data_IF_767003659439
#
_entry.id   IF_767003659439
#
_cell.length_a   1.000
_cell.length_b   1.000
_cell.length_c   1.000
_cell.angle_alpha   90.00
_cell.angle_beta   90.00
_cell.angle_gamma   90.00
#
_symmetry.space_group_name_H-M   'P 1'
#
loop_
_entity.id
_entity.type
_entity.pdbx_description
1 polymer ?
#
# COMPACT_ATOMS: atom_id res chain seq x y z
N UNK A 1 7.58 5.11 7.25
CA UNK A 1 7.10 3.71 7.29
C UNK A 1 7.97 2.58 7.03
N UNK A 2 8.20 2.83 5.59
CA UNK A 2 9.05 1.86 4.82
C UNK A 2 10.55 1.89 5.82
N UNK A 3 11.44 2.54 5.86
CA UNK A 3 12.55 2.55 6.88
C UNK A 3 12.38 1.76 8.74
N UNK A 4 11.23 2.40 8.92
CA UNK A 4 10.69 1.41 10.09
C UNK A 4 10.48 -0.17 9.98
N UNK A 5 10.28 -0.38 8.72
CA UNK A 5 9.92 -1.95 8.65
C UNK A 5 11.38 -2.52 7.48
N UNK A 6 11.65 -1.51 7.74
CA UNK A 6 13.77 -1.93 6.96
C UNK A 6 13.30 -2.04 5.52
N UNK A 7 12.36 -1.95 4.78
CA UNK A 7 11.92 -1.87 3.37
C UNK A 7 12.68 -0.42 2.84
N UNK A 8 13.48 0.46 3.10
CA UNK A 8 14.52 0.96 2.43
C UNK A 8 15.75 0.73 1.96
N UNK A 9 15.78 -0.52 2.16
CA UNK A 9 17.31 -0.98 1.59
C UNK A 9 16.81 -2.10 0.81
N UNK A 10 17.78 -2.76 0.01
CA UNK A 10 17.47 -3.58 -1.04
C UNK A 10 18.09 -4.91 0.33
N UNK A 11 18.01 -6.07 0.21
CA UNK A 11 18.43 -7.04 1.10
C UNK A 11 19.12 -7.95 0.56
N UNK A 12 20.09 -8.60 0.76
CA UNK A 12 20.85 -9.53 -0.14
C UNK A 12 20.29 -10.65 -0.51
N UNK A 13 19.64 -11.24 -1.39
CA UNK A 13 19.22 -12.07 -2.17
C UNK A 13 17.35 -12.58 -2.35
N UNK A 14 16.34 -11.08 -1.83
CA UNK A 14 15.24 -11.22 -1.93
C UNK A 14 14.83 -9.71 -2.14
N UNK A 15 14.04 -9.11 -3.69
CA UNK A 15 13.59 -8.51 -4.23
C UNK A 15 12.32 -8.48 -3.40
N UNK A 16 12.21 -7.81 -1.99
CA UNK A 16 10.92 -7.61 -1.28
C UNK A 16 9.82 -6.82 -1.56
N UNK A 17 9.17 -6.56 -3.01
CA UNK A 17 7.60 -5.83 -3.38
C UNK A 17 7.33 -5.28 -2.05
N UNK A 18 7.32 -3.70 -1.90
CA UNK A 18 5.96 -3.65 -0.90
C UNK A 18 5.59 -2.37 -1.93
N UNK A 19 4.03 -2.77 -1.81
CA UNK A 19 3.17 -1.72 -1.89
C UNK A 19 1.76 -1.21 -1.13
N UNK A 20 2.07 0.15 -1.11
CA UNK A 20 1.32 1.69 -0.49
C UNK A 20 0.25 1.58 -1.38
N UNK A 21 -0.85 1.28 -0.57
CA UNK A 21 -2.29 1.82 -0.89
C UNK A 21 -2.39 3.13 -0.43
N UNK A 22 -2.59 3.48 -1.46
CA UNK A 22 -2.94 5.07 -1.31
C UNK A 22 -4.57 5.54 -1.50
N UNK A 23 -4.96 6.37 -0.61
CA UNK A 23 -7.16 6.47 -0.88
C UNK A 23 -6.80 8.49 -0.61
N UNK A 24 -7.62 8.88 -1.10
CA UNK A 24 -8.05 10.69 -1.27
C UNK A 24 -8.31 11.64 -2.08
N UNK A 25 -8.86 12.26 -2.18
CA UNK A 25 -9.25 13.03 -3.41
C UNK A 25 -8.07 13.83 -3.84
N UNK A 26 -7.05 14.37 -3.07
CA UNK A 26 -6.25 14.72 -3.65
C UNK A 26 -4.82 14.26 -4.54
N UNK A 27 -4.81 13.08 -3.89
CA UNK A 27 -3.40 12.12 -5.03
C UNK A 27 -4.75 12.01 -5.79
N UNK A 28 -6.02 11.69 -6.29
CA UNK A 28 -7.12 10.58 -7.19
C UNK A 28 -7.02 11.84 -8.15
N UNK A 29 -7.51 13.39 -7.28
CA UNK A 29 -8.20 14.27 -8.57
C UNK A 29 -6.86 15.21 -9.03
N UNK A 30 -5.78 15.22 -8.43
CA UNK A 30 -4.91 16.15 -8.63
C UNK A 30 -3.60 15.84 -9.24
N UNK A 31 -3.51 15.24 -10.36
CA UNK A 31 -2.71 14.71 -10.98
C UNK A 31 -0.75 15.37 -10.61
N UNK A 32 -0.64 16.57 -10.55
CA UNK A 32 0.60 17.34 -10.54
C UNK A 32 1.05 16.97 -8.87
N UNK A 33 0.02 17.10 -7.99
CA UNK A 33 0.59 16.27 -6.54
C UNK A 33 0.59 14.79 -6.19
N UNK A 34 0.02 14.14 -7.06
CA UNK A 34 0.43 12.35 -7.13
C UNK A 34 1.78 12.33 -8.32
N UNK A 35 2.17 12.68 -8.80
CA UNK A 35 3.74 12.92 -9.94
C UNK A 35 4.51 13.56 -8.76
N UNK A 36 4.37 15.11 -8.09
CA UNK A 36 5.31 15.20 -7.50
C UNK A 36 5.39 14.44 -6.04
N UNK A 37 4.79 14.00 -5.07
CA UNK A 37 4.62 13.17 -4.63
C UNK A 37 5.14 11.66 -4.98
N UNK A 38 5.28 10.87 -5.72
CA UNK A 38 5.85 9.87 -6.16
C UNK A 38 7.53 9.91 -6.97
N UNK A 39 7.32 11.45 -7.28
CA UNK A 39 9.01 11.72 -7.27
C UNK A 39 9.98 11.81 -6.27
N UNK A 40 9.10 12.52 -5.00
CA UNK A 40 9.91 12.94 -4.17
C UNK A 40 10.04 11.86 -3.32
N UNK A 41 8.90 10.90 -3.38
CA UNK A 41 9.22 9.51 -3.10
C UNK A 41 10.54 8.34 -3.67
N UNK A 42 10.79 8.74 -4.90
CA UNK A 42 12.03 7.96 -5.39
C UNK A 42 12.87 8.61 -5.05
N UNK A 43 13.16 10.23 -5.14
CA UNK A 43 14.02 10.77 -4.79
C UNK A 43 14.74 10.23 -2.59
N UNK A 44 13.76 10.49 -2.51
CA UNK A 44 14.32 9.81 -1.07
C UNK A 44 14.63 8.37 -1.40
N UNK A 45 14.26 7.63 -1.88
CA UNK A 45 14.67 5.96 -1.23
C UNK A 45 16.13 5.59 -2.89
N UNK A 46 16.67 6.56 -3.41
CA UNK A 46 16.92 5.95 -4.12
C UNK A 46 16.62 5.17 -5.80
N UNK A 47 17.17 5.06 -6.69
CA UNK A 47 16.89 4.06 -7.92
C UNK A 47 16.52 2.33 -7.59
N UNK A 48 17.53 1.97 -6.58
CA UNK A 48 17.23 0.52 -6.65
C UNK A 48 16.31 0.10 -5.76
N UNK A 49 16.04 0.88 -4.64
CA UNK A 49 14.79 0.76 -3.58
C UNK A 49 13.74 1.09 -4.07
N UNK A 50 13.40 2.04 -4.97
CA UNK A 50 12.37 3.19 -5.43
C UNK A 50 11.68 1.71 -6.29
N UNK A 51 12.28 1.13 -7.10
CA UNK A 51 11.92 0.32 -8.24
C UNK A 51 11.08 -1.36 -7.26
N UNK A 52 11.46 -1.30 -6.02
CA UNK A 52 10.67 -2.61 -5.25
C UNK A 52 9.15 -1.92 -4.89
N UNK A 53 9.36 -0.59 -4.71
CA UNK A 53 8.10 0.32 -4.05
C UNK A 53 6.92 0.48 -5.14
N UNK A 54 6.18 0.02 -4.99
CA UNK A 54 4.61 0.55 -6.19
C UNK A 54 3.46 0.98 -5.12
N UNK A 55 2.84 2.43 -5.36
CA UNK A 55 1.87 3.11 -4.97
C UNK A 55 0.58 2.73 -5.76
N UNK A 56 -0.51 1.95 -5.12
CA UNK A 56 -1.70 1.89 -5.56
C UNK A 56 -2.84 2.09 -5.37
N UNK A 57 -3.82 2.89 -6.04
CA UNK A 57 -5.13 3.81 -5.85
C UNK A 57 -5.76 2.89 -5.14
N UNK A 58 -5.99 2.83 -3.86
CA UNK A 58 -6.63 2.32 -3.09
C UNK A 58 -8.04 3.20 -2.88
N UNK A 59 -9.27 3.12 -3.89
CA UNK A 59 -10.44 3.68 -3.77
C UNK A 59 -11.62 3.31 -3.00
N UNK A 60 -12.02 3.92 -2.22
CA UNK A 60 -12.72 3.72 -0.58
C UNK A 60 -12.05 2.51 0.27
N UNK A 61 -10.83 2.46 0.18
CA UNK A 61 -10.43 1.10 0.60
C UNK A 61 -10.95 0.93 2.30
N UNK A 62 -11.03 2.10 3.04
CA UNK A 62 -11.43 1.96 4.28
C UNK A 62 -13.24 1.46 4.44
N UNK A 63 -13.73 1.64 3.44
CA UNK A 63 -15.06 1.02 3.64
C UNK A 63 -14.77 -0.70 3.10
N UNK A 64 -14.48 -1.13 2.23
CA UNK A 64 -14.15 -2.28 1.84
C UNK A 64 -13.24 -2.96 2.90
N UNK A 65 -12.08 -2.36 3.29
CA UNK A 65 -11.44 -2.81 4.35
C UNK A 65 -12.08 -3.15 6.13
N UNK A 66 -13.22 -2.92 6.13
CA UNK A 66 -13.54 -2.53 7.19
C UNK A 66 -14.64 -4.02 6.65
N UNK A 67 -15.27 -3.94 6.08
CA UNK A 67 -16.20 -4.91 5.75
C UNK A 67 -15.58 -6.26 5.50
N UNK A 68 -14.31 -6.40 5.32
CA UNK A 68 -13.34 -7.60 5.01
C UNK A 68 -12.85 -8.23 6.85
N UNK A 69 -12.79 -6.84 7.55
CA UNK A 69 -12.37 -7.04 9.07
C UNK A 69 -13.56 -7.57 9.51
N UNK A 70 -14.79 -7.38 9.36
CA UNK A 70 -15.99 -7.60 9.86
C UNK A 70 -16.17 -9.32 9.24
N UNK A 71 -16.32 -9.84 8.15
CA UNK A 71 -16.39 -10.98 7.90
C UNK A 71 -15.28 -11.87 8.39
N UNK A 72 -14.07 -11.48 8.14
CA UNK A 72 -13.12 -12.19 9.38
C UNK A 72 -13.05 -12.34 10.65
N UNK A 73 -13.80 -11.81 11.14
CA UNK A 73 -13.96 -11.41 12.65
C UNK A 73 -15.57 -11.86 12.71
N UNK A 74 -16.23 -12.96 11.34
CA UNK A 74 -17.91 -12.41 11.92
C UNK A 74 -18.26 -14.00 12.79
N UNK A 75 -19.09 -13.85 13.50
CA UNK A 75 -19.32 -15.22 14.39
C UNK A 75 -20.13 -16.15 13.32
N UNK A 76 -20.33 -15.93 12.34
CA UNK A 76 -20.37 -17.24 11.43
C UNK A 76 -19.62 -17.75 10.60
N UNK A 77 -17.87 -17.67 10.71
CA UNK A 77 -17.33 -18.24 10.09
C UNK A 77 -17.19 -19.51 10.08
N UNK A 78 -17.63 -20.67 10.93
CA UNK A 78 -17.67 -21.70 11.16
C UNK A 78 -19.09 -22.75 11.10
N UNK A 79 -20.42 -21.85 10.48
CA UNK A 79 -21.35 -22.34 10.25
C UNK A 79 -21.17 -23.18 9.16
N UNK A 80 -20.53 -24.66 9.20
CA UNK A 80 -20.74 -25.62 8.15
C UNK A 80 -22.06 -25.34 6.92
N UNK A 81 -22.74 -24.95 6.23
CA UNK A 81 -23.81 -25.08 5.35
C UNK A 81 -24.60 -26.45 5.74
N UNK A 82 -25.20 -26.85 6.72
CA UNK A 82 -25.72 -28.13 7.00
C UNK A 82 -26.83 -28.44 6.03
#
# INVERSE_FOLDING_TARGET
ILKKLERDTVKDGEKQKSVVALDGGLYEHYSKFSTCMESALKELLGEEVSDNIVIEHSNDGSGIGAALLAASHSQYLEVEES
#
